data_IF_158077422209
#
_entry.id   IF_158077422209
#
_cell.length_a   1.000
_cell.length_b   1.000
_cell.length_c   1.000
_cell.angle_alpha   90.00
_cell.angle_beta   90.00
_cell.angle_gamma   90.00
#
_symmetry.space_group_name_H-M   'P 1'
#
loop_
_entity.id
_entity.type
_entity.pdbx_description
1 polymer ?
#
# COMPACT_ATOMS: atom_id res chain seq x y z
N UNK A 1 -9.62 5.77 -3.08
CA UNK A 1 -8.93 6.74 -1.94
C UNK A 1 -10.43 7.28 -1.63
N UNK A 2 -10.73 7.77 -0.37
CA UNK A 2 -11.77 7.59 0.20
C UNK A 2 -12.28 8.90 -0.29
N UNK A 3 -11.38 9.67 -1.10
CA UNK A 3 -12.07 10.92 -1.17
C UNK A 3 -12.17 11.54 -3.24
N UNK A 4 -11.01 10.39 -3.60
CA UNK A 4 -10.62 10.82 -5.72
C UNK A 4 -10.93 9.91 -6.12
N UNK A 5 -12.09 8.82 -5.38
CA UNK A 5 -12.66 8.17 -6.48
C UNK A 5 -13.31 8.24 -7.89
N UNK A 6 -14.19 9.29 -7.39
CA UNK A 6 -15.40 9.71 -8.16
C UNK A 6 -14.40 10.59 -9.34
N UNK A 7 -13.43 11.61 -8.95
CA UNK A 7 -13.05 12.24 -9.68
C UNK A 7 -11.72 11.62 -10.63
N UNK A 8 -11.34 10.64 -10.41
CA UNK A 8 -10.50 9.85 -10.75
C UNK A 8 -11.07 8.93 -11.79
N UNK A 9 -12.13 8.76 -11.58
CA UNK A 9 -13.44 8.01 -12.85
C UNK A 9 -13.39 9.11 -13.78
N UNK A 10 -14.09 10.23 -13.12
CA UNK A 10 -14.29 11.04 -14.56
C UNK A 10 -12.91 11.39 -15.39
N UNK A 11 -12.05 11.75 -14.53
CA UNK A 11 -10.62 11.66 -15.70
C UNK A 11 -10.01 10.38 -15.95
N UNK A 12 -9.70 9.68 -15.26
CA UNK A 12 -9.28 8.38 -16.50
C UNK A 12 -10.54 7.21 -17.04
N UNK A 13 -11.74 7.51 -17.24
CA UNK A 13 -12.78 6.71 -16.98
C UNK A 13 -12.34 5.27 -16.47
N UNK A 14 -13.28 4.36 -17.40
CA UNK A 14 -12.24 2.76 -17.21
C UNK A 14 -11.23 2.71 -18.05
N UNK A 15 -11.17 1.97 -17.75
CA UNK A 15 -9.40 0.74 -18.77
C UNK A 15 -8.98 -0.36 -17.81
N UNK A 16 -8.34 -1.13 -18.48
CA UNK A 16 -7.98 -2.61 -18.25
C UNK A 16 -6.62 -2.34 -17.17
N UNK A 17 -5.96 -1.43 -17.68
CA UNK A 17 -4.56 -1.20 -16.83
C UNK A 17 -4.62 -0.12 -15.54
N UNK A 18 -6.17 0.11 -15.27
CA UNK A 18 -6.31 0.83 -13.89
C UNK A 18 -7.81 0.15 -12.84
N UNK A 19 -7.32 -0.29 -12.47
CA UNK A 19 -9.01 -0.68 -11.55
C UNK A 19 -8.99 -0.13 -9.69
N UNK A 20 -9.84 0.78 -9.98
CA UNK A 20 -10.58 1.56 -8.51
C UNK A 20 -11.12 0.42 -7.51
N UNK A 21 -11.05 0.04 -6.97
CA UNK A 21 -11.11 -1.32 -5.67
C UNK A 21 -11.98 0.10 -4.79
N UNK A 22 -13.20 -0.29 -4.17
CA UNK A 22 -13.73 -0.38 -3.04
C UNK A 22 -13.06 -0.39 -2.13
N UNK A 23 -12.22 -0.99 -1.34
CA UNK A 23 -11.83 -0.83 -0.16
C UNK A 23 -10.35 -0.73 -0.33
N UNK A 24 -9.89 -0.79 0.41
CA UNK A 24 -8.16 -0.62 0.48
C UNK A 24 -7.94 -2.14 0.84
N UNK A 25 -8.35 -2.98 1.25
CA UNK A 25 -8.18 -5.20 1.00
C UNK A 25 -8.52 -5.30 -0.47
N UNK A 26 -9.08 -4.67 -0.76
CA UNK A 26 -9.56 -5.37 -2.38
C UNK A 26 -8.50 -5.00 -3.36
N UNK A 27 -7.85 -3.70 -2.51
CA UNK A 27 -6.50 -2.90 -3.83
C UNK A 27 -5.29 -3.99 -3.31
N UNK A 28 -5.27 -4.83 -2.42
CA UNK A 28 -3.92 -5.85 -2.05
C UNK A 28 -4.26 -7.27 -2.54
N UNK A 29 -5.26 -7.42 -2.97
CA UNK A 29 -5.21 -9.30 -3.41
C UNK A 29 -4.61 -9.21 -4.66
N UNK A 30 -3.72 -10.64 -4.60
CA UNK A 30 -2.46 -10.66 -5.64
C UNK A 30 -1.75 -9.41 -6.13
N UNK A 31 -1.87 -8.37 -5.52
CA UNK A 31 -0.66 -7.32 -6.04
C UNK A 31 0.73 -7.52 -5.74
N UNK A 32 1.64 -7.23 -6.18
CA UNK A 32 3.39 -7.82 -5.80
C UNK A 32 3.83 -6.98 -4.60
N UNK A 33 3.25 -5.80 -4.62
CA UNK A 33 3.47 -4.60 -3.56
C UNK A 33 2.46 -3.27 -3.14
N UNK A 34 2.97 -2.79 -2.20
CA UNK A 34 1.80 -2.07 -1.62
C UNK A 34 2.64 -0.36 -1.72
N UNK A 35 2.11 0.66 -3.02
CA UNK A 35 2.11 1.84 -2.36
C UNK A 35 1.39 3.08 -1.66
N UNK A 36 1.69 3.61 -0.54
CA UNK A 36 1.57 4.45 0.04
C UNK A 36 1.40 5.44 -0.63
N UNK A 37 0.36 6.17 -0.97
CA UNK A 37 0.59 7.18 -1.77
C UNK A 37 0.35 8.59 -1.16
N UNK A 38 -1.01 8.60 -0.09
CA UNK A 38 -1.86 9.38 0.54
C UNK A 38 -1.60 8.99 1.89
N UNK A 39 -1.67 10.14 3.15
CA UNK A 39 -1.66 9.30 4.47
C UNK A 39 -2.97 9.38 5.35
N UNK A 40 -3.73 8.74 5.00
CA UNK A 40 -5.34 8.93 5.27
C UNK A 40 -5.25 8.45 6.40
N UNK A 41 -6.29 8.52 7.69
CA UNK A 41 -6.30 8.26 8.88
C UNK A 41 -6.47 6.38 8.58
N UNK A 42 -7.63 6.06 7.71
CA UNK A 42 -7.56 4.72 7.69
C UNK A 42 -6.27 3.74 7.31
N UNK A 43 -5.33 4.11 6.67
CA UNK A 43 -4.32 3.62 6.36
C UNK A 43 -3.04 3.46 7.83
N UNK A 44 -3.49 4.23 8.70
CA UNK A 44 -1.93 4.88 9.62
C UNK A 44 -1.59 3.35 10.24
N UNK A 45 -3.04 2.37 11.08
CA UNK A 45 -2.86 1.24 12.05
C UNK A 45 -3.66 -0.13 10.91
N UNK A 46 -3.15 -0.28 10.00
CA UNK A 46 -3.78 -1.41 8.83
C UNK A 46 -2.98 -2.81 10.03
N UNK A 47 -3.99 -4.30 9.68
CA UNK A 47 -3.77 -5.20 9.50
C UNK A 47 -2.48 -5.93 9.01
N UNK A 48 -1.32 -5.96 9.23
CA UNK A 48 0.33 -6.42 8.31
C UNK A 48 -0.04 -7.30 8.27
N UNK A 49 -0.39 -8.51 8.93
CA UNK A 49 -0.69 -9.82 8.50
C UNK A 49 -1.16 -10.00 7.39
N UNK A 50 -2.72 -9.22 7.45
CA UNK A 50 -3.64 -9.56 6.50
C UNK A 50 -2.58 -8.59 5.43
N UNK A 51 -2.17 -7.65 5.29
CA UNK A 51 -1.30 -7.03 3.72
C UNK A 51 -0.05 -8.34 3.62
N UNK A 52 0.67 -8.91 4.54
CA UNK A 52 1.53 -10.04 3.78
C UNK A 52 0.64 -11.24 3.27
N UNK A 53 -0.38 -11.30 3.66
CA UNK A 53 -0.96 -12.50 3.04
C UNK A 53 -1.38 -12.47 1.66
N UNK A 54 -1.99 -11.35 1.68
CA UNK A 54 -3.08 -10.92 0.16
C UNK A 54 -1.37 -10.70 -1.09
N UNK A 55 -0.42 -9.73 -0.58
CA UNK A 55 0.55 -9.58 -1.25
C UNK A 55 1.13 -11.08 -2.15
N UNK A 56 1.28 -11.13 -3.35
CA UNK A 56 2.29 -12.11 -3.87
C UNK A 56 4.17 -12.33 -2.89
N UNK A 57 3.98 -10.61 -2.44
CA UNK A 57 5.57 -10.57 -2.29
C UNK A 57 5.09 -9.48 -1.27
N UNK A 58 5.51 -9.38 0.16
CA UNK A 58 5.46 -8.40 1.37
C UNK A 58 6.28 -7.41 1.52
N UNK A 59 6.04 -6.31 0.10
CA UNK A 59 6.66 -4.98 -0.22
C UNK A 59 5.60 -3.87 -0.12
N UNK A 60 6.33 -3.07 0.89
CA UNK A 60 5.23 -1.73 0.90
C UNK A 60 6.55 -0.77 0.09
N UNK A 61 5.93 0.37 -0.42
CA UNK A 61 6.49 1.29 -0.77
C UNK A 61 5.94 2.37 -0.20
N UNK A 62 6.53 3.60 1.08
CA UNK A 62 5.70 4.06 1.92
C UNK A 62 6.21 5.65 1.18
N UNK A 63 5.43 6.22 0.27
CA UNK A 63 5.82 7.86 0.06
C UNK A 63 5.44 8.75 1.54
N UNK A 64 4.63 8.46 2.07
CA UNK A 64 4.30 9.18 3.39
C UNK A 64 4.64 9.25 4.73
N UNK A 65 5.60 8.21 5.03
CA UNK A 65 6.57 8.05 6.03
C UNK A 65 5.85 7.18 7.11
N UNK A 66 4.11 6.71 7.35
CA UNK A 66 3.20 6.51 8.01
C UNK A 66 3.76 5.49 8.72
N UNK A 67 4.77 4.26 8.12
CA UNK A 67 4.81 3.03 8.97
C UNK A 67 5.94 3.16 9.36
N UNK A 68 6.40 2.40 10.53
CA UNK A 68 7.63 1.74 11.11
C UNK A 68 8.44 0.70 10.27
N UNK A 69 9.21 1.48 10.03
CA UNK A 69 10.34 0.64 9.28
C UNK A 69 10.45 -0.49 10.19
N UNK A 70 11.53 -0.50 11.61
CA UNK A 70 11.70 -1.37 12.01
C UNK A 70 10.78 -2.48 12.81
N UNK A 71 9.45 -1.97 12.61
CA UNK A 71 8.18 -2.75 13.00
C UNK A 71 8.09 -3.93 11.65
N UNK A 72 7.98 -3.24 10.16
CA UNK A 72 7.52 -3.89 9.39
C UNK A 72 8.83 -4.77 9.11
N UNK A 73 10.12 -4.90 9.18
CA UNK A 73 11.52 -5.56 8.92
C UNK A 73 10.85 -6.81 9.96
N UNK A 74 10.76 -6.20 11.13
CA UNK A 74 10.15 -7.92 12.13
C UNK A 74 8.94 -8.75 11.82
N UNK A 75 8.27 -7.80 10.88
CA UNK A 75 7.12 -8.83 10.21
C UNK A 75 7.84 -9.39 8.73
N UNK A 76 8.86 -8.92 8.63
CA UNK A 76 9.30 -9.80 6.77
C UNK A 76 8.64 -8.93 5.55
N UNK A 77 8.53 -7.79 5.80
CA UNK A 77 8.31 -6.71 4.73
C UNK A 77 9.55 -6.41 4.40
N UNK A 78 9.59 -6.23 3.28
CA UNK A 78 10.55 -5.37 2.42
C UNK A 78 10.26 -3.81 2.33
N UNK A 79 10.48 -2.75 2.88
CA UNK A 79 10.30 -1.73 3.36
C UNK A 79 10.60 -0.65 2.14
N UNK A 80 10.23 0.44 1.66
CA UNK A 80 10.84 1.58 1.22
C UNK A 80 9.98 2.81 1.69
N UNK A 81 11.07 3.70 2.53
CA UNK A 81 10.34 4.82 3.03
C UNK A 81 11.33 6.18 2.20
N UNK A 82 10.79 7.21 2.27
CA UNK A 82 11.54 8.38 1.42
C UNK A 82 12.49 8.77 2.08
N UNK A 83 14.13 8.30 1.99
CA UNK A 83 15.26 9.40 2.89
C UNK A 83 14.65 8.49 4.11
N UNK A 84 14.30 7.82 4.08
CA UNK A 84 14.64 6.62 5.30
C UNK A 84 15.90 5.37 5.03
N UNK A 85 16.17 5.39 4.01
CA UNK A 85 17.01 4.02 3.48
C UNK A 85 16.30 3.41 3.07
N UNK A 86 16.54 1.95 2.88
CA UNK A 86 15.95 0.62 2.09
C UNK A 86 16.33 -0.69 3.72
N UNK A 87 15.41 -0.84 3.61
CA UNK A 87 14.85 -2.06 4.49
C UNK A 87 14.72 -3.50 3.66
N UNK A 88 15.29 -4.60 3.29
CA UNK A 88 15.03 -5.49 2.49
C UNK A 88 14.77 -6.40 4.14
N UNK A 89 13.49 -7.62 3.66
CA UNK A 89 13.13 -8.98 4.30
C UNK A 89 14.68 -9.50 3.62
N UNK A 90 15.55 -10.22 4.93
CA UNK A 90 16.33 -11.18 4.26
C UNK A 90 15.57 -12.40 4.00
#
# INVERSE_FOLDING_TARGET
>A
DPEAKEETTRIYGERDDLLLCDSPEAALKGADALVVATEWKLFRSPNFDTIAEQLSSPVIFDGRNIYDPAYLKSRGFSYYGVGRGIIDAK
#
